data_IF_051830326007
#
_entry.id   IF_051830326007
#
_cell.length_a   1.000
_cell.length_b   1.000
_cell.length_c   1.000
_cell.angle_alpha   90.00
_cell.angle_beta   90.00
_cell.angle_gamma   90.00
#
_symmetry.space_group_name_H-M   'P 1'
#
loop_
_entity.id
_entity.type
_entity.pdbx_description
1 polymer ?
#
# COMPACT_ATOMS: atom_id res chain seq x y z
N UNK A 1 7.23 19.79 -14.09
CA UNK A 1 6.07 18.47 -13.62
C UNK A 1 6.12 17.23 -12.39
N UNK A 2 5.52 17.10 -11.72
CA UNK A 2 5.29 16.50 -10.60
C UNK A 2 5.22 15.38 -11.01
N UNK A 3 6.15 14.47 -10.33
CA UNK A 3 6.45 13.01 -10.56
C UNK A 3 5.44 12.68 -9.72
N UNK A 4 4.00 12.22 -10.39
CA UNK A 4 3.47 11.22 -10.36
C UNK A 4 4.06 10.00 -9.90
N UNK A 5 3.41 9.15 -8.58
CA UNK A 5 4.21 7.94 -8.28
C UNK A 5 3.73 7.03 -9.62
N UNK A 6 4.15 5.86 -10.31
CA UNK A 6 3.47 4.82 -10.47
C UNK A 6 3.41 3.70 -9.76
N UNK A 7 2.32 2.97 -9.43
CA UNK A 7 1.88 2.29 -8.59
C UNK A 7 1.44 1.12 -9.09
N UNK A 8 1.25 -0.01 -7.80
CA UNK A 8 0.73 -1.80 -8.31
C UNK A 8 -0.50 -1.70 -7.50
N UNK A 9 -1.51 -1.77 -7.86
CA UNK A 9 -3.05 -1.66 -7.19
C UNK A 9 -3.03 -3.56 -7.28
N UNK A 10 -3.20 -3.57 -6.12
CA UNK A 10 -3.79 -5.63 -5.98
C UNK A 10 -5.28 -5.23 -5.23
N UNK A 11 -5.77 -5.98 -6.04
CA UNK A 11 -7.58 -6.07 -5.13
C UNK A 11 -7.75 -7.66 -4.56
N UNK A 12 -8.83 -6.98 -3.68
CA UNK A 12 -9.34 -8.33 -2.98
C UNK A 12 -9.81 -10.02 -3.96
N UNK A 13 -10.04 -9.37 -5.08
CA UNK A 13 -10.50 -10.37 -6.37
C UNK A 13 -9.07 -11.51 -6.63
N UNK A 14 -7.68 -10.72 -6.11
CA UNK A 14 -6.59 -11.53 -6.87
C UNK A 14 -6.06 -10.34 -7.95
N UNK A 15 -6.90 -9.99 -8.42
CA UNK A 15 -6.35 -8.83 -10.09
C UNK A 15 -5.51 -8.01 -9.37
N UNK A 16 -4.60 -7.49 -10.13
CA UNK A 16 -3.29 -6.33 -10.20
C UNK A 16 -3.50 -5.40 -11.51
N UNK A 17 -3.73 -4.02 -10.90
CA UNK A 17 -3.42 -2.94 -11.79
C UNK A 17 -1.90 -2.45 -11.89
N UNK A 18 -1.44 -1.99 -13.26
CA UNK A 18 -0.43 -0.77 -12.98
C UNK A 18 -0.73 0.84 -13.61
N UNK A 19 -0.91 1.65 -12.56
CA UNK A 19 -1.63 3.26 -12.91
C UNK A 19 -0.30 4.23 -12.21
N UNK A 20 -0.70 5.19 -12.46
CA UNK A 20 -0.34 6.54 -11.82
C UNK A 20 -1.40 6.83 -11.01
N UNK A 21 -0.62 7.08 -9.92
CA UNK A 21 -1.74 7.75 -9.19
C UNK A 21 -1.49 8.87 -8.67
N UNK A 22 -2.85 10.11 -9.09
CA UNK A 22 -3.05 10.95 -9.44
C UNK A 22 -3.52 11.67 -8.01
N UNK A 23 -4.45 10.99 -7.20
CA UNK A 23 -4.69 11.33 -5.87
C UNK A 23 -5.39 10.19 -5.03
N UNK A 24 -4.94 10.24 -3.77
CA UNK A 24 -5.61 9.87 -3.01
C UNK A 24 -6.59 10.45 -2.23
N UNK A 25 -8.16 10.42 -2.03
CA UNK A 25 -9.22 10.54 -1.52
C UNK A 25 -9.72 9.74 -0.35
N UNK A 26 -8.64 10.53 1.31
CA UNK A 26 -9.14 9.56 2.27
C UNK A 26 -10.48 10.07 2.81
N UNK A 27 -11.58 10.94 2.76
CA UNK A 27 -12.76 11.10 3.40
C UNK A 27 -13.71 10.45 1.83
N UNK A 28 -13.69 10.33 0.48
CA UNK A 28 -14.09 9.43 -0.13
C UNK A 28 -13.74 7.89 -0.56
N UNK A 29 -12.65 7.31 0.64
CA UNK A 29 -12.05 6.44 0.43
C UNK A 29 -12.09 6.23 -0.92
N UNK A 30 -11.11 6.43 -1.95
CA UNK A 30 -10.88 5.74 -3.50
C UNK A 30 -9.57 6.90 -3.75
N UNK A 31 -9.03 5.55 -4.41
CA UNK A 31 -7.92 6.14 -5.31
C UNK A 31 -7.82 6.92 -6.79
N UNK A 32 -7.86 7.74 -6.76
CA UNK A 32 -7.53 8.35 -7.97
C UNK A 32 -6.53 8.30 -8.77
N UNK A 33 -6.34 7.30 -10.21
CA UNK A 33 -5.46 6.53 -10.72
C UNK A 33 -5.67 6.91 -12.64
N UNK A 34 -4.89 7.05 -13.17
CA UNK A 34 -4.58 7.38 -14.51
C UNK A 34 -4.06 6.21 -15.26
N UNK A 35 -4.66 5.38 -15.94
CA UNK A 35 -3.93 4.51 -17.16
C UNK A 35 -4.55 4.64 -18.70
N UNK A 36 -3.26 4.89 -19.39
CA UNK A 36 -3.06 4.86 -20.99
C UNK A 36 -4.29 6.32 -21.12
N UNK A 37 -4.06 7.39 -20.04
CA UNK A 37 -4.66 8.75 -20.30
C UNK A 37 -6.06 8.81 -19.87
N UNK A 38 -6.30 7.84 -19.30
CA UNK A 38 -8.01 7.62 -18.86
C UNK A 38 -7.68 7.66 -17.12
N UNK A 39 -8.76 8.36 -16.89
CA UNK A 39 -8.45 8.61 -15.39
C UNK A 39 -10.09 7.41 -14.63
N UNK A 40 -9.53 7.26 -13.30
CA UNK A 40 -10.62 6.42 -13.07
C UNK A 40 -10.90 6.34 -11.43
N UNK A 41 -12.05 6.33 -11.11
CA UNK A 41 -11.98 6.24 -9.24
C UNK A 41 -11.51 4.73 -8.84
N UNK A 42 -10.67 4.43 -8.28
CA UNK A 42 -10.66 2.67 -7.31
C UNK A 42 -11.04 3.06 -6.05
N UNK A 43 -12.36 2.40 -5.63
CA UNK A 43 -12.63 2.70 -4.22
C UNK A 43 -11.99 1.41 -3.00
N UNK A 44 -11.66 1.82 -1.93
CA UNK A 44 -10.43 1.53 -1.00
C UNK A 44 -10.96 -0.34 -1.05
N UNK A 45 -12.27 -0.41 -0.73
CA UNK A 45 -13.26 -1.88 -0.31
C UNK A 45 -12.76 -2.66 -1.28
N UNK A 46 -12.45 -2.46 -3.15
CA UNK A 46 -12.15 -2.91 -4.08
C UNK A 46 -10.46 -3.44 -3.75
N UNK A 47 -9.84 -2.84 -2.78
CA UNK A 47 -8.73 -3.28 -2.67
C UNK A 47 -7.95 -3.79 -1.63
N UNK A 48 -7.17 -4.66 -1.76
CA UNK A 48 -6.00 -5.00 -0.65
C UNK A 48 -4.92 -4.30 -0.20
N UNK A 49 -4.21 -3.87 -1.07
CA UNK A 49 -3.21 -2.54 -0.67
C UNK A 49 -2.59 -2.12 -2.14
N UNK A 50 -2.18 -0.81 -2.58
CA UNK A 50 -1.53 -0.54 -3.41
C UNK A 50 0.17 -0.56 -2.79
N UNK A 51 0.80 -0.77 -3.76
CA UNK A 51 2.32 -1.08 -3.76
C UNK A 51 3.41 0.33 -4.48
N UNK A 52 4.34 0.60 -4.00
CA UNK A 52 4.94 1.83 -4.36
C UNK A 52 6.13 1.42 -4.72
N UNK A 53 6.40 0.81 -5.96
CA UNK A 53 7.49 0.29 -6.39
C UNK A 53 8.84 1.58 -6.33
N UNK A 54 9.92 0.61 -5.54
CA UNK A 54 11.50 1.38 -5.71
C UNK A 54 11.78 1.56 -6.91
N UNK A 55 12.08 2.59 -7.21
CA UNK A 55 12.42 3.41 -8.63
C UNK A 55 13.88 3.45 -8.87
N UNK A 56 14.89 3.76 -7.13
CA UNK A 56 16.37 4.12 -7.26
C UNK A 56 16.71 3.12 -6.44
N UNK A 57 17.47 2.41 -6.48
CA UNK A 57 17.83 1.12 -5.95
C UNK A 57 19.04 2.05 -4.93
N UNK A 58 19.76 3.17 -5.47
CA UNK A 58 21.13 3.44 -4.99
C UNK A 58 19.97 4.78 -3.71
N UNK A 59 19.15 5.00 -3.85
CA UNK A 59 18.35 5.49 -2.97
C UNK A 59 18.61 5.25 -1.73
N UNK A 60 18.94 5.91 -0.56
CA UNK A 60 19.18 5.42 0.66
C UNK A 60 17.61 6.05 1.15
N UNK A 61 16.99 5.05 1.79
CA UNK A 61 15.58 5.26 2.28
C UNK A 61 15.41 5.52 4.18
N UNK A 62 15.01 6.63 4.20
CA UNK A 62 14.75 7.00 5.72
C UNK A 62 14.36 5.54 6.59
N UNK A 63 14.67 5.30 7.33
CA UNK A 63 14.03 3.93 8.34
C UNK A 63 12.69 4.33 8.59
N UNK A 64 12.24 3.00 8.58
CA UNK A 64 10.58 3.36 8.91
C UNK A 64 10.60 3.18 10.35
N UNK A 65 9.49 4.10 11.21
CA UNK A 65 9.28 4.48 12.73
C UNK A 65 7.83 3.55 12.75
N UNK A 66 7.69 3.21 13.68
CA UNK A 66 6.65 2.34 13.94
C UNK A 66 6.93 0.65 14.94
N UNK A 67 6.02 -0.12 14.70
CA UNK A 67 6.01 -0.99 15.07
C UNK A 67 6.65 -2.14 13.95
N UNK A 68 6.95 -3.42 14.56
CA UNK A 68 7.04 -4.41 13.38
C UNK A 68 6.00 -4.89 13.39
N UNK A 69 5.29 -5.16 12.10
CA UNK A 69 4.01 -5.98 12.01
C UNK A 69 3.93 -6.86 10.57
N UNK A 70 3.24 -8.28 11.34
CA UNK A 70 2.98 -8.99 10.01
C UNK A 70 1.20 -8.92 9.60
N UNK A 71 0.90 -8.36 8.72
CA UNK A 71 -0.26 -8.17 8.05
C UNK A 71 -0.50 -9.33 7.02
N UNK A 72 -1.95 -9.96 7.43
CA UNK A 72 -2.17 -11.47 7.04
C UNK A 72 -3.64 -10.96 6.04
N UNK A 73 -3.88 -11.29 4.88
CA UNK A 73 -4.70 -11.05 4.22
C UNK A 73 -5.85 -12.27 4.07
N UNK A 74 -7.21 -12.35 3.51
CA UNK A 74 -8.01 -13.44 3.44
C UNK A 74 -7.73 -14.29 2.03
N UNK A 75 -6.27 -13.69 1.40
CA UNK A 75 -5.76 -15.31 0.36
C UNK A 75 -4.57 -15.57 1.27
N UNK A 76 -4.64 -15.62 2.70
CA UNK A 76 -3.65 -15.93 3.16
C UNK A 76 -1.80 -15.52 2.86
N UNK A 77 -1.85 -14.51 1.76
CA UNK A 77 -0.78 -13.57 2.13
C UNK A 77 -0.63 -13.31 3.30
N UNK A 78 0.94 -13.11 3.56
CA UNK A 78 1.48 -11.90 4.83
C UNK A 78 2.42 -11.05 4.39
N UNK A 79 1.85 -9.80 4.18
CA UNK A 79 2.89 -8.86 4.66
C UNK A 79 3.86 -8.12 5.55
N UNK A 80 5.02 -8.32 5.60
CA UNK A 80 5.73 -7.84 7.08
C UNK A 80 6.82 -6.79 7.09
N UNK A 81 6.58 -5.50 7.79
CA UNK A 81 7.17 -4.40 7.88
C UNK A 81 7.00 -3.59 8.87
N UNK A 82 7.03 -2.19 8.76
CA UNK A 82 7.24 -1.30 9.95
C UNK A 82 6.34 -0.64 9.61
N UNK A 83 5.33 0.50 10.63
CA UNK A 83 4.22 1.00 10.98
C UNK A 83 3.43 1.69 11.66
N UNK A 84 3.22 2.61 11.76
CA UNK A 84 2.14 3.38 12.95
C UNK A 84 1.00 2.93 12.49
N UNK A 85 0.51 1.75 13.13
CA UNK A 85 -0.95 1.08 12.80
C UNK A 85 -2.47 1.69 13.72
N UNK A 86 -2.87 2.43 13.15
CA UNK A 86 -4.33 2.59 13.80
C UNK A 86 -5.24 1.75 13.15
N UNK A 87 -5.98 1.17 13.58
CA UNK A 87 -7.57 0.38 13.64
C UNK A 87 -8.35 0.97 12.72
N UNK A 88 -8.89 2.70 13.99
CA UNK A 88 -9.59 4.01 13.15
C UNK A 88 -9.79 4.20 12.14
N UNK A 89 -8.56 4.06 11.19
CA UNK A 89 -7.95 4.50 10.15
C UNK A 89 -8.74 3.63 8.77
N UNK A 90 -8.90 4.16 7.83
CA UNK A 90 -9.44 3.15 6.64
C UNK A 90 -7.94 2.46 5.43
N UNK A 91 -6.84 3.16 6.18
CA UNK A 91 -5.81 1.91 5.99
C UNK A 91 -4.28 3.09 6.83
N UNK A 92 -3.27 2.61 6.01
CA UNK A 92 -1.92 3.24 6.49
C UNK A 92 -0.68 2.91 5.65
N UNK A 93 0.22 3.44 5.58
CA UNK A 93 1.58 3.09 5.11
C UNK A 93 2.43 2.25 5.95
N UNK A 94 2.88 0.58 5.67
CA UNK A 94 3.70 -0.34 6.13
C UNK A 94 4.74 -0.11 5.07
N UNK A 95 5.91 -0.11 5.70
CA UNK A 95 7.26 -0.12 5.33
C UNK A 95 7.64 -1.67 5.26
N UNK A 96 7.99 -2.32 4.19
CA UNK A 96 8.44 -3.76 4.07
C UNK A 96 9.89 -3.39 4.71
N UNK A 97 10.28 -5.03 5.51
CA UNK A 97 11.31 -5.41 5.41
C UNK A 97 12.15 -5.40 4.77
N UNK A 98 11.94 -5.77 3.73
CA UNK A 98 12.62 -5.57 2.37
C UNK A 98 12.36 -4.57 1.95
N UNK A 99 12.39 -3.49 1.27
CA UNK A 99 12.28 -2.65 0.24
C UNK A 99 12.72 -2.18 -0.91
N UNK A 100 13.87 -3.29 -0.99
CA UNK A 100 14.36 -3.36 -2.61
C UNK A 100 13.18 -3.86 -3.67
N UNK A 101 12.05 -4.12 -3.74
CA UNK A 101 10.82 -3.94 -5.11
C UNK A 101 10.07 -2.98 -4.53
N UNK A 102 9.61 -2.42 -3.64
CA UNK A 102 8.40 -1.51 -2.42
C UNK A 102 9.47 -0.47 -1.73
N UNK A 103 8.63 0.81 -2.00
CA UNK A 103 9.62 1.69 -1.05
C UNK A 103 8.43 1.84 0.25
N UNK A 104 7.75 1.14 0.10
CA UNK A 104 6.17 1.66 1.01
C UNK A 104 4.63 1.25 0.25
N UNK A 105 4.04 0.26 1.55
CA UNK A 105 2.55 -0.35 0.48
C UNK A 105 1.72 0.11 1.32
N UNK A 106 0.25 1.19 0.71
CA UNK A 106 -0.19 1.11 1.27
C UNK A 106 -1.31 -0.10 1.43
N UNK A 107 -1.54 0.05 2.98
CA UNK A 107 -2.43 -0.98 3.48
C UNK A 107 -3.84 -0.91 3.34
N UNK A 108 -5.17 -1.54 2.67
CA UNK A 108 -6.58 -1.25 3.28
C UNK A 108 -6.90 -1.87 4.55
N UNK A 109 -7.10 -0.94 5.34
CA UNK A 109 -7.69 -1.43 6.37
C UNK A 109 -8.64 -3.26 6.45
N UNK A 110 -9.68 -2.02 5.86
CA UNK A 110 -11.11 -3.17 5.53
C UNK A 110 -10.43 -4.60 4.97
N UNK A 111 -9.43 -5.13 4.00
CA UNK A 111 -8.51 -5.74 3.65
C UNK A 111 -7.78 -6.86 4.20
N UNK A 112 -7.77 -6.45 5.77
CA UNK A 112 -6.96 -7.33 6.85
C UNK A 112 -7.77 -8.47 7.82
N UNK A 113 -6.73 -9.82 7.35
CA UNK A 113 -7.86 -10.61 8.47
C UNK A 113 -7.18 -10.61 9.32
N UNK A 114 -5.57 -10.62 10.11
CA UNK A 114 -5.18 -10.27 10.94
C UNK A 114 -4.00 -9.53 11.25
N UNK A 115 -3.42 -8.94 12.17
CA UNK A 115 -2.67 -7.76 12.66
C UNK A 115 -1.87 -8.78 13.78
N UNK A 116 -0.18 -9.18 13.66
CA UNK A 116 0.63 -9.64 14.95
C UNK A 116 1.79 -8.36 14.53
N UNK A 117 2.02 -8.11 16.00
CA UNK A 117 2.99 -7.43 16.50
C UNK A 117 4.07 -7.87 17.27
N UNK A 118 5.30 -8.25 15.53
CA UNK A 118 6.30 -8.53 15.67
C UNK A 118 7.21 -8.46 17.10
N UNK A 119 7.15 -9.34 18.58
CA UNK A 119 7.97 -8.74 19.09
C UNK A 119 9.77 -9.17 18.98
N UNK A 120 10.61 -8.18 18.90
CA UNK A 120 12.25 -8.37 19.10
C UNK A 120 12.63 -9.23 19.51
#
# INVERSE_FOLDING_TARGET
>A
MSDQPQVVLRYRDGSTQRATLVQTDIEREVFNIEENGTSTEVPFRNLKAVFFPQTDPDKSLEPAAGSQLAVEFADGEIIRGVAHYNPERNGFFLFPLDRSKNDKIFVVNSAIMSIEVEKL
#
